data_IF_784892049198
#
_entry.id   IF_784892049198
#
_cell.length_a   1.000
_cell.length_b   1.000
_cell.length_c   1.000
_cell.angle_alpha   90.00
_cell.angle_beta   90.00
_cell.angle_gamma   90.00
#
_symmetry.space_group_name_H-M   'P 1'
#
loop_
_entity.id
_entity.type
_entity.pdbx_description
1 polymer ?
#
# COMPACT_ATOMS: atom_id res chain seq x y z
N UNK A 1 -16.98 -20.51 10.06
CA UNK A 1 -17.75 -20.01 9.02
C UNK A 1 -16.57 -19.15 7.93
N UNK A 2 -16.97 -19.97 6.84
CA UNK A 2 -15.69 -18.88 5.58
C UNK A 2 -16.41 -17.97 5.27
N UNK A 3 -15.85 -16.70 4.82
CA UNK A 3 -15.37 -15.48 4.73
C UNK A 3 -16.20 -15.45 3.41
N UNK A 4 -17.48 -14.90 3.05
CA UNK A 4 -18.06 -15.47 1.97
C UNK A 4 -17.48 -14.03 0.93
N UNK A 5 -16.56 -12.96 1.19
CA UNK A 5 -16.31 -12.25 0.60
C UNK A 5 -14.73 -12.16 0.51
N UNK A 6 -14.22 -12.87 1.01
CA UNK A 6 -12.71 -13.04 0.62
C UNK A 6 -12.43 -13.75 -0.78
N UNK A 7 -12.90 -14.92 -0.89
CA UNK A 7 -12.61 -14.74 -2.19
C UNK A 7 -12.90 -14.38 -3.74
N UNK A 8 -14.28 -13.17 -3.40
CA UNK A 8 -14.51 -12.39 -4.76
C UNK A 8 -13.47 -11.51 -4.02
N UNK A 9 -12.94 -10.79 -3.28
CA UNK A 9 -12.32 -9.39 -3.19
C UNK A 9 -11.05 -9.88 -3.63
N UNK A 10 -9.94 -10.91 -3.55
CA UNK A 10 -9.12 -11.99 -4.12
C UNK A 10 -8.74 -11.79 -5.63
N UNK A 11 -10.29 -12.63 -6.14
CA UNK A 11 -10.48 -12.66 -7.56
C UNK A 11 -10.88 -10.95 -8.24
N UNK A 12 -11.30 -10.20 -7.76
CA UNK A 12 -11.00 -8.78 -8.04
C UNK A 12 -9.23 -8.03 -7.57
N UNK A 13 -9.19 -8.44 -7.01
CA UNK A 13 -7.47 -7.79 -7.23
C UNK A 13 -6.25 -8.17 -7.49
N UNK A 14 -6.59 -10.07 -7.76
CA UNK A 14 -4.93 -10.44 -8.82
C UNK A 14 -5.23 -9.34 -9.89
N UNK A 15 -6.09 -9.24 -11.02
CA UNK A 15 -5.85 -8.87 -12.53
C UNK A 15 -5.43 -7.45 -12.03
N UNK A 16 -5.81 -6.41 -10.83
CA UNK A 16 -5.53 -5.16 -10.63
C UNK A 16 -4.04 -4.89 -9.59
N UNK A 17 -3.49 -6.22 -9.64
CA UNK A 17 -2.16 -6.05 -8.70
C UNK A 17 -1.12 -4.87 -9.72
N UNK A 18 -0.95 -5.26 -10.85
CA UNK A 18 -0.39 -4.54 -11.91
C UNK A 18 -0.25 -3.20 -11.93
N UNK A 19 -1.72 -2.51 -11.88
CA UNK A 19 -2.25 -1.32 -11.83
C UNK A 19 -1.77 -0.46 -10.55
N UNK A 20 -1.56 -1.52 -9.40
CA UNK A 20 -1.35 -0.91 -8.34
C UNK A 20 0.00 -1.14 -8.34
N UNK A 21 0.85 -1.52 -8.81
CA UNK A 21 2.49 -1.71 -9.04
C UNK A 21 2.90 -0.34 -9.74
N UNK A 22 2.33 -0.18 -10.84
CA UNK A 22 2.53 0.86 -11.84
C UNK A 22 2.41 2.45 -11.17
N UNK A 23 1.04 2.31 -10.52
CA UNK A 23 0.58 3.84 -9.82
C UNK A 23 1.07 3.71 -8.31
N UNK A 24 1.96 2.79 -8.22
CA UNK A 24 2.52 2.96 -6.94
C UNK A 24 4.04 3.72 -7.34
N UNK A 25 4.33 3.34 -8.37
CA UNK A 25 6.07 3.01 -9.26
C UNK A 25 5.88 4.82 -9.65
N UNK A 26 5.04 5.36 -10.25
CA UNK A 26 4.69 6.82 -10.57
C UNK A 26 4.66 7.82 -9.39
N UNK A 27 4.24 7.08 -8.72
CA UNK A 27 4.30 7.83 -7.25
C UNK A 27 5.53 8.27 -6.64
N UNK A 28 6.26 6.82 -6.65
CA UNK A 28 7.57 7.33 -6.05
C UNK A 28 8.51 7.57 -6.64
N UNK A 29 8.45 8.03 -8.43
CA UNK A 29 8.96 8.90 -9.16
C UNK A 29 8.88 9.98 -8.66
N UNK A 30 7.39 10.39 -8.73
CA UNK A 30 6.98 12.24 -8.27
C UNK A 30 7.89 12.48 -6.76
N UNK A 31 7.65 11.65 -5.76
CA UNK A 31 8.03 11.85 -4.40
C UNK A 31 9.81 11.61 -4.35
N UNK A 32 10.43 11.39 -5.29
CA UNK A 32 11.60 11.05 -5.53
C UNK A 32 12.25 12.54 -5.98
N UNK A 33 11.51 13.29 -6.99
CA UNK A 33 11.91 14.54 -8.10
C UNK A 33 11.84 15.31 -6.35
N UNK A 34 10.10 15.12 -5.63
CA UNK A 34 9.92 16.25 -4.65
C UNK A 34 10.71 16.93 -3.29
N UNK A 35 10.94 15.51 -3.34
CA UNK A 35 12.20 15.37 -2.04
C UNK A 35 13.49 15.86 -2.72
N UNK A 36 14.34 15.70 -3.76
CA UNK A 36 15.16 16.37 -4.12
C UNK A 36 15.35 18.03 -4.29
N UNK A 37 14.40 18.32 -4.73
CA UNK A 37 13.92 19.73 -4.97
C UNK A 37 13.45 20.79 -4.00
N UNK A 38 13.27 19.47 -2.70
CA UNK A 38 12.83 20.54 -1.43
C UNK A 38 14.34 20.03 -0.84
N UNK A 39 15.44 19.66 -1.49
CA UNK A 39 16.63 19.46 -0.09
C UNK A 39 16.51 18.47 0.63
N UNK A 40 15.71 17.86 1.03
CA UNK A 40 15.73 16.21 1.63
C UNK A 40 16.23 15.24 1.56
N UNK A 41 17.21 15.31 2.18
CA UNK A 41 17.89 13.69 1.75
C UNK A 41 17.79 12.54 2.60
N UNK A 42 17.22 11.36 1.85
CA UNK A 42 16.57 10.07 2.06
C UNK A 42 17.12 8.75 1.74
N UNK A 43 17.42 7.98 2.54
CA UNK A 43 18.20 6.81 2.97
C UNK A 43 17.99 5.77 1.80
N UNK A 44 16.18 5.64 1.62
CA UNK A 44 15.94 5.05 0.32
C UNK A 44 14.35 5.08 0.21
N UNK A 45 13.52 4.91 -1.02
CA UNK A 45 12.45 5.57 -1.29
C UNK A 45 12.34 3.51 -1.92
N UNK A 46 11.50 3.05 -1.45
CA UNK A 46 10.18 2.13 -1.88
C UNK A 46 9.39 1.93 -2.18
N UNK A 47 8.37 1.03 -3.28
CA UNK A 47 7.25 1.50 -3.45
C UNK A 47 6.83 -0.24 -3.91
N UNK A 48 5.58 -0.32 -3.09
CA UNK A 48 4.75 -2.05 -3.40
C UNK A 48 3.27 -1.65 -3.72
N UNK A 49 2.91 -2.59 -4.20
CA UNK A 49 1.71 -3.25 -4.18
C UNK A 49 1.46 -4.57 -2.85
N UNK A 50 0.40 -4.36 -2.54
CA UNK A 50 0.34 -5.48 -1.77
C UNK A 50 -0.04 -7.16 -2.21
N UNK A 51 0.90 -8.08 -1.41
CA UNK A 51 0.80 -9.23 -1.97
C UNK A 51 -0.17 -10.10 -1.72
N UNK A 52 -0.58 -10.84 -2.68
CA UNK A 52 -2.46 -11.39 -2.47
C UNK A 52 -2.58 -12.27 -1.21
N UNK A 53 -1.16 -12.94 -0.60
CA UNK A 53 -1.12 -13.46 0.63
C UNK A 53 -1.33 -12.71 1.93
N UNK A 54 -0.88 -11.71 1.80
CA UNK A 54 -0.69 -10.51 2.48
C UNK A 54 -2.16 -9.89 2.71
N UNK A 55 -2.75 -9.88 1.56
CA UNK A 55 -4.50 -9.23 1.34
C UNK A 55 -5.35 -9.99 2.19
N UNK A 56 -4.95 -11.90 2.07
CA UNK A 56 -5.90 -12.46 2.51
C UNK A 56 -5.66 -12.48 4.41
N UNK A 57 -4.40 -12.69 4.28
CA UNK A 57 -3.99 -12.33 5.79
C UNK A 57 -4.70 -10.84 6.51
N UNK A 58 -4.77 -9.90 5.91
CA UNK A 58 -5.16 -8.76 6.47
C UNK A 58 -6.69 -8.98 6.52
N UNK A 59 -7.63 -9.70 5.24
CA UNK A 59 -9.03 -9.45 5.79
C UNK A 59 -9.39 -10.50 6.83
N UNK A 60 -8.70 -11.67 7.40
CA UNK A 60 -9.03 -12.59 7.97
C UNK A 60 -8.46 -11.91 9.83
N UNK A 61 -7.49 -11.00 9.56
CA UNK A 61 -6.92 -10.75 10.91
C UNK A 61 -8.07 -9.15 11.52
N UNK A 62 -8.67 -8.67 10.35
CA UNK A 62 -9.68 -7.74 10.30
C UNK A 62 -10.64 -8.13 11.25
N UNK A 63 -11.39 -9.32 10.04
CA UNK A 63 -12.41 -10.02 10.44
C UNK A 63 -12.48 -10.31 12.06
N UNK A 64 -11.53 -11.08 12.75
CA UNK A 64 -11.08 -11.06 14.28
C UNK A 64 -11.12 -9.93 15.06
N UNK A 65 -10.96 -8.74 14.65
CA UNK A 65 -10.94 -7.50 14.98
C UNK A 65 -12.91 -7.13 15.05
N UNK A 66 -13.78 -7.36 14.59
CA UNK A 66 -14.88 -6.83 14.20
C UNK A 66 -15.29 -6.40 12.89
N UNK A 67 -14.21 -6.51 11.87
CA UNK A 67 -13.98 -5.67 11.01
C UNK A 67 -14.35 -6.56 9.19
N UNK A 68 -15.42 -6.33 8.60
CA UNK A 68 -15.77 -7.22 7.51
C UNK A 68 -15.84 -6.14 6.46
N UNK A 69 -14.97 -6.45 5.06
CA UNK A 69 -14.68 -6.22 4.52
C UNK A 69 -15.23 -6.93 3.21
N UNK A 70 -16.37 -6.16 2.44
CA UNK A 70 -17.08 -6.77 1.95
C UNK A 70 -17.04 -6.29 -0.40
N UNK A 71 -15.94 -5.74 0.04
CA UNK A 71 -15.24 -5.43 -1.50
C UNK A 71 -14.22 -4.78 -1.46
N UNK A 72 -13.35 -5.45 -2.39
CA UNK A 72 -11.77 -4.78 -2.60
C UNK A 72 -12.19 -3.29 -2.32
N UNK A 73 -12.87 -2.03 -2.78
CA UNK A 73 -12.76 -0.58 -2.20
C UNK A 73 -13.03 -0.34 -1.05
N UNK A 74 -13.21 -1.51 0.11
CA UNK A 74 -13.04 -0.85 1.32
C UNK A 74 -11.77 -0.98 2.41
N UNK A 75 -10.90 -2.12 1.28
CA UNK A 75 -9.27 -1.53 1.67
C UNK A 75 -8.62 -0.79 0.86
N UNK A 76 -8.10 0.44 1.45
CA UNK A 76 -7.46 1.46 0.82
C UNK A 76 -5.90 1.27 1.26
N UNK A 77 -5.42 0.71 2.03
CA UNK A 77 -4.35 -0.21 1.79
C UNK A 77 -3.55 -1.09 1.06
N UNK A 78 -4.26 -0.85 -0.49
CA UNK A 78 -3.64 -1.40 -1.26
C UNK A 78 -2.64 -1.30 -2.03
N UNK A 79 -1.90 -0.22 -1.85
CA UNK A 79 -0.47 0.04 -2.38
C UNK A 79 0.22 1.22 -1.74
N UNK A 80 1.57 1.42 -2.08
CA UNK A 80 2.06 2.57 -1.26
C UNK A 80 3.41 2.85 -1.15
N UNK A 81 3.90 3.91 -1.09
CA UNK A 81 5.48 3.93 -0.96
C UNK A 81 5.80 4.41 0.17
N UNK A 82 6.82 3.96 0.61
CA UNK A 82 7.87 3.75 1.74
C UNK A 82 9.33 4.46 1.62
N UNK A 83 9.06 5.68 2.35
CA UNK A 83 10.02 7.03 2.26
C UNK A 83 11.22 6.76 3.22
N UNK A 84 12.53 6.13 3.74
CA UNK A 84 13.40 6.52 4.44
C UNK A 84 13.82 7.50 4.86
N UNK A 85 14.04 7.94 5.64
CA UNK A 85 14.87 9.38 6.04
C UNK A 85 15.93 9.05 7.01
N UNK A 86 17.06 9.91 6.89
CA UNK A 86 18.52 10.16 7.97
C UNK A 86 17.98 10.38 8.83
N UNK A 87 17.21 11.56 8.86
CA UNK A 87 16.98 12.61 10.14
C UNK A 87 15.50 12.56 10.22
N UNK A 88 14.90 12.72 11.80
CA UNK A 88 13.55 12.92 12.52
C UNK A 88 12.63 14.27 11.53
N UNK A 89 13.63 15.39 11.96
CA UNK A 89 13.55 16.57 11.59
C UNK A 89 13.09 16.54 10.30
N UNK A 90 13.58 16.07 8.92
CA UNK A 90 13.18 15.73 7.92
C UNK A 90 11.64 14.95 7.33
N UNK A 91 11.38 14.33 8.73
CA UNK A 91 10.08 13.74 8.66
C UNK A 91 8.99 14.81 9.09
N UNK A 92 8.84 15.45 9.58
CA UNK A 92 8.17 16.84 9.85
C UNK A 92 8.22 17.97 8.79
N UNK A 93 9.12 18.18 7.57
CA UNK A 93 8.87 18.88 6.91
C UNK A 93 8.24 17.73 5.53
N UNK A 94 8.07 16.69 5.43
CA UNK A 94 7.49 15.49 4.16
C UNK A 94 5.89 15.66 4.61
#
# INVERSE_FOLDING_TARGET
MQNPFEQPIIDEYIPKNNLYKDFSSVINNLLVTFLRDGGISFQSISFRAKEVHRLRKKIQVKRTSGKIYKRLEDITDLSGVRVLLYFQDDCQRC
#
